data_IF_987249417620
#
_entry.id   IF_987249417620
#
_cell.length_a   1.000
_cell.length_b   1.000
_cell.length_c   1.000
_cell.angle_alpha   90.00
_cell.angle_beta   90.00
_cell.angle_gamma   90.00
#
_symmetry.space_group_name_H-M   'P 1'
#
loop_
_entity.id
_entity.type
_entity.pdbx_description
1 polymer ?
#
# COMPACT_ATOMS: atom_id res chain seq x y z
N UNK A 1 6.41 -1.68 -55.36
CA UNK A 1 7.26 -1.61 -57.09
C UNK A 1 8.29 -2.02 -56.46
N UNK A 2 9.04 -2.70 -55.63
CA UNK A 2 10.09 -3.30 -54.69
C UNK A 2 9.75 -4.99 -55.63
N UNK A 3 8.45 -5.67 -54.98
CA UNK A 3 8.52 -6.83 -54.81
C UNK A 3 8.74 -7.99 -56.69
N UNK A 4 8.89 -6.26 -57.71
CA UNK A 4 8.79 -7.33 -58.93
C UNK A 4 10.05 -7.26 -59.23
N UNK A 5 10.94 -6.07 -58.52
CA UNK A 5 13.00 -6.50 -59.04
C UNK A 5 13.29 -7.17 -57.99
N UNK A 6 12.66 -7.36 -57.07
CA UNK A 6 13.28 -9.04 -56.12
C UNK A 6 13.09 -10.17 -56.67
N UNK A 7 12.03 -10.34 -57.42
CA UNK A 7 11.63 -11.24 -58.28
C UNK A 7 11.99 -11.97 -59.18
N UNK A 8 12.81 -10.69 -59.96
CA UNK A 8 13.85 -10.89 -61.17
C UNK A 8 14.96 -10.97 -60.53
N UNK A 9 15.39 -10.60 -59.58
CA UNK A 9 16.80 -10.76 -58.78
C UNK A 9 17.00 -12.01 -57.94
N UNK A 10 15.93 -13.10 -57.69
CA UNK A 10 15.67 -14.15 -57.20
C UNK A 10 15.85 -14.88 -58.58
N UNK A 11 15.42 -15.26 -59.73
CA UNK A 11 15.55 -15.89 -60.70
C UNK A 11 16.63 -15.65 -61.48
N UNK A 12 17.44 -14.52 -61.21
CA UNK A 12 19.05 -14.72 -62.17
C UNK A 12 19.87 -15.03 -60.61
N UNK A 13 20.32 -15.75 -59.68
CA UNK A 13 20.64 -16.12 -58.84
C UNK A 13 21.03 -17.87 -58.78
N UNK A 14 22.67 -17.57 -59.14
CA UNK A 14 23.45 -18.91 -59.18
C UNK A 14 23.82 -19.88 -57.81
N UNK A 15 23.04 -20.69 -57.92
CA UNK A 15 22.95 -21.80 -57.00
C UNK A 15 24.81 -22.27 -56.41
N UNK A 16 25.19 -21.86 -55.39
CA UNK A 16 26.28 -21.86 -54.53
C UNK A 16 26.76 -23.28 -53.86
N UNK A 17 25.23 -23.98 -53.62
CA UNK A 17 25.49 -24.65 -52.41
C UNK A 17 23.88 -25.31 -52.79
N UNK A 18 23.59 -26.84 -53.23
CA UNK A 18 22.45 -27.58 -53.06
C UNK A 18 22.22 -28.54 -52.39
N UNK A 19 20.98 -28.78 -51.60
CA UNK A 19 21.01 -30.12 -51.29
C UNK A 19 20.94 -31.35 -51.65
N UNK A 20 20.70 -32.29 -50.95
CA UNK A 20 20.62 -33.46 -51.74
C UNK A 20 19.24 -33.73 -52.44
N UNK A 21 18.34 -33.07 -52.95
CA UNK A 21 17.22 -33.07 -53.38
C UNK A 21 17.53 -32.27 -54.36
N UNK A 22 18.85 -31.57 -54.81
CA UNK A 22 19.22 -30.86 -55.48
C UNK A 22 18.43 -29.23 -55.18
N UNK A 23 17.86 -28.82 -54.39
CA UNK A 23 17.17 -27.66 -54.49
C UNK A 23 18.37 -26.73 -53.86
N UNK A 24 18.44 -25.07 -54.39
CA UNK A 24 19.61 -24.12 -53.76
C UNK A 24 19.26 -24.00 -52.83
N UNK A 25 20.11 -24.35 -51.67
CA UNK A 25 20.15 -23.57 -50.10
C UNK A 25 21.09 -22.84 -50.26
N UNK A 26 22.11 -22.14 -50.79
CA UNK A 26 22.69 -21.20 -50.76
C UNK A 26 22.39 -20.56 -52.49
N UNK A 27 22.53 -19.58 -52.85
CA UNK A 27 22.58 -18.43 -53.64
C UNK A 27 23.01 -17.54 -54.22
N UNK A 28 23.87 -16.94 -54.81
CA UNK A 28 24.68 -15.94 -55.26
C UNK A 28 24.03 -15.00 -56.17
N UNK A 29 23.83 -14.04 -56.37
CA UNK A 29 23.84 -12.70 -57.46
C UNK A 29 24.58 -11.71 -57.76
N UNK A 30 25.25 -11.02 -58.40
CA UNK A 30 25.30 -9.89 -58.42
C UNK A 30 24.34 -8.59 -58.59
N UNK A 31 24.51 -7.48 -58.23
CA UNK A 31 23.46 -6.77 -58.51
C UNK A 31 23.95 -5.40 -58.08
N UNK A 32 24.54 -4.31 -58.86
CA UNK A 32 24.91 -3.16 -58.97
C UNK A 32 26.63 -3.64 -58.49
N UNK A 33 26.97 -2.67 -57.67
CA UNK A 33 28.40 -2.97 -57.23
C UNK A 33 28.68 -3.57 -55.91
N UNK A 34 27.75 -4.83 -55.77
CA UNK A 34 27.64 -5.60 -54.68
C UNK A 34 27.09 -6.78 -55.25
N UNK A 35 27.35 -7.98 -54.01
CA UNK A 35 26.64 -9.13 -54.00
C UNK A 35 25.51 -9.38 -53.20
N UNK A 36 24.27 -10.14 -53.46
CA UNK A 36 23.73 -10.93 -52.83
C UNK A 36 23.71 -11.68 -52.62
N UNK A 37 24.29 -12.49 -51.19
CA UNK A 37 23.78 -14.01 -50.70
C UNK A 37 22.76 -14.64 -50.00
N UNK A 38 21.80 -14.97 -50.60
CA UNK A 38 20.70 -15.78 -50.44
C UNK A 38 20.94 -16.78 -49.83
N UNK A 39 20.07 -17.58 -48.41
CA UNK A 39 20.32 -18.49 -47.38
C UNK A 39 18.85 -18.84 -47.19
N UNK A 40 18.81 -20.55 -47.37
CA UNK A 40 17.36 -20.55 -47.14
C UNK A 40 17.05 -21.01 -45.86
N UNK A 41 17.92 -21.40 -44.74
CA UNK A 41 17.99 -21.39 -43.67
C UNK A 41 18.59 -20.29 -42.72
N UNK A 42 17.93 -19.76 -41.74
CA UNK A 42 18.44 -18.99 -40.77
C UNK A 42 19.39 -19.63 -39.59
N UNK A 43 19.12 -21.07 -39.19
CA UNK A 43 19.72 -21.64 -38.51
C UNK A 43 20.95 -22.08 -38.84
N UNK A 44 21.89 -21.74 -39.50
CA UNK A 44 23.23 -21.65 -40.14
C UNK A 44 23.97 -20.32 -39.28
N UNK A 45 23.40 -19.36 -39.37
CA UNK A 45 23.79 -17.91 -37.89
C UNK A 45 23.48 -18.34 -36.88
N UNK A 46 22.62 -19.20 -36.17
CA UNK A 46 22.43 -19.81 -35.07
C UNK A 46 23.81 -19.93 -33.96
N UNK A 47 23.75 -19.73 -32.86
CA UNK A 47 24.44 -20.44 -31.93
C UNK A 47 25.33 -21.62 -32.23
N UNK A 48 24.25 -22.26 -32.10
CA UNK A 48 24.28 -23.70 -32.72
C UNK A 48 24.42 -24.22 -33.89
N UNK A 49 24.66 -23.63 -34.89
CA UNK A 49 24.58 -23.64 -35.81
C UNK A 49 25.78 -23.35 -36.74
N UNK A 50 26.35 -22.20 -35.87
CA UNK A 50 28.05 -21.69 -36.50
C UNK A 50 29.22 -22.63 -36.08
N UNK A 51 28.66 -23.38 -34.88
CA UNK A 51 29.55 -24.26 -34.21
C UNK A 51 29.58 -25.71 -35.12
N UNK A 52 28.70 -25.95 -35.83
CA UNK A 52 28.22 -27.29 -36.58
C UNK A 52 29.13 -27.71 -37.99
N UNK A 53 30.14 -28.32 -38.49
CA UNK A 53 30.40 -28.79 -39.50
C UNK A 53 32.05 -27.13 -39.98
N UNK A 54 30.84 -26.84 -41.30
CA UNK A 54 32.11 -25.50 -41.75
C UNK A 54 31.04 -24.36 -42.10
N UNK A 55 30.54 -24.34 -41.10
CA UNK A 55 29.22 -23.23 -41.15
C UNK A 55 29.91 -21.80 -40.80
N UNK A 56 30.32 -21.54 -40.12
CA UNK A 56 31.55 -20.55 -39.16
C UNK A 56 32.77 -20.45 -40.77
N UNK A 57 33.33 -21.07 -41.10
CA UNK A 57 33.88 -20.58 -42.30
C UNK A 57 33.62 -20.26 -43.71
N UNK A 58 32.43 -20.41 -43.95
CA UNK A 58 31.53 -20.25 -45.04
C UNK A 58 31.16 -19.00 -45.20
N UNK A 59 30.28 -18.66 -43.54
CA UNK A 59 30.13 -16.89 -42.99
C UNK A 59 31.29 -16.04 -42.96
N UNK A 60 32.59 -16.52 -42.51
CA UNK A 60 33.48 -15.70 -41.99
C UNK A 60 34.16 -15.75 -43.97
N UNK A 61 33.98 -16.10 -44.78
CA UNK A 61 34.60 -16.40 -46.42
C UNK A 61 33.79 -15.32 -46.92
N UNK A 62 32.39 -15.33 -46.58
CA UNK A 62 31.54 -14.08 -47.44
C UNK A 62 31.44 -13.14 -46.92
N UNK A 63 31.73 -12.41 -45.11
CA UNK A 63 31.94 -11.67 -44.53
C UNK A 63 33.43 -10.82 -45.45
N UNK A 64 34.51 -11.64 -45.63
CA UNK A 64 35.33 -11.27 -46.29
C UNK A 64 35.71 -10.90 -47.12
N UNK A 65 34.85 -11.54 -48.22
CA UNK A 65 34.72 -11.24 -49.13
C UNK A 65 33.86 -9.90 -49.68
N UNK A 66 32.88 -9.65 -49.00
CA UNK A 66 32.46 -8.29 -48.68
C UNK A 66 33.19 -7.27 -48.27
N UNK A 67 34.27 -7.54 -47.54
CA UNK A 67 35.14 -6.43 -47.02
C UNK A 67 36.39 -6.09 -47.84
N UNK A 68 36.68 -7.30 -48.63
CA UNK A 68 38.06 -7.13 -49.34
C UNK A 68 37.89 -6.67 -50.38
N UNK A 69 36.83 -5.93 -51.47
CA UNK A 69 36.31 -5.11 -52.18
C UNK A 69 36.44 -3.27 -52.09
N UNK A 70 37.21 -3.28 -51.12
CA UNK A 70 37.55 -1.60 -50.88
C UNK A 70 37.10 -0.74 -50.33
N UNK A 71 37.36 -0.50 -49.03
CA UNK A 71 37.56 0.93 -48.67
C UNK A 71 38.39 0.87 -47.62
N UNK A 72 39.95 1.73 -47.78
CA UNK A 72 40.73 1.63 -46.39
C UNK A 72 39.61 1.90 -45.18
N UNK A 73 39.90 1.35 -43.99
CA UNK A 73 40.09 1.59 -42.15
C UNK A 73 38.57 1.66 -41.80
N UNK A 74 37.24 1.31 -42.82
CA UNK A 74 36.29 1.51 -42.08
C UNK A 74 35.30 0.23 -42.53
N UNK A 75 35.32 -0.62 -43.15
CA UNK A 75 34.77 -1.86 -43.48
C UNK A 75 33.54 -2.11 -41.65
N UNK A 76 32.33 -1.67 -42.30
CA UNK A 76 31.22 -1.38 -41.41
C UNK A 76 30.17 -2.86 -41.64
N UNK A 77 29.97 -4.01 -41.15
CA UNK A 77 29.12 -4.69 -40.91
C UNK A 77 27.60 -3.86 -41.15
N UNK A 78 26.39 -4.19 -41.00
CA UNK A 78 25.38 -3.93 -40.90
C UNK A 78 24.69 -4.71 -40.99
N UNK A 79 23.40 -5.42 -39.40
CA UNK A 79 23.03 -5.89 -39.29
C UNK A 79 21.82 -5.40 -39.51
N UNK A 80 20.90 -5.47 -40.31
CA UNK A 80 19.17 -4.99 -40.43
C UNK A 80 18.51 -5.67 -39.72
N UNK A 81 18.20 -6.25 -38.56
CA UNK A 81 17.22 -7.05 -37.81
C UNK A 81 16.07 -5.88 -37.03
N UNK A 82 15.92 -4.94 -37.49
CA UNK A 82 15.04 -3.66 -37.56
C UNK A 82 13.15 -4.55 -37.87
N UNK A 83 13.12 -5.63 -38.18
CA UNK A 83 11.91 -6.64 -38.87
C UNK A 83 11.95 -7.62 -37.49
N UNK A 84 12.78 -8.08 -36.49
CA UNK A 84 13.07 -9.02 -35.55
C UNK A 84 13.15 -8.51 -34.41
N UNK A 85 11.97 -7.36 -34.00
CA UNK A 85 11.77 -7.06 -32.79
C UNK A 85 13.35 -6.12 -31.95
N UNK A 86 14.67 -6.08 -32.21
CA UNK A 86 15.82 -5.80 -31.22
C UNK A 86 15.68 -4.62 -31.95
N UNK A 87 15.28 -3.50 -32.20
CA UNK A 87 15.53 -2.35 -33.12
C UNK A 87 14.91 -1.12 -31.65
N UNK A 88 14.02 -1.65 -30.87
CA UNK A 88 13.00 -0.33 -29.98
C UNK A 88 12.95 -1.22 -28.85
N UNK A 89 13.70 -0.77 -27.65
CA UNK A 89 13.07 -1.09 -26.11
C UNK A 89 11.96 -1.45 -26.38
N UNK A 90 11.97 -3.06 -26.64
CA UNK A 90 10.20 -3.37 -26.86
C UNK A 90 9.21 -3.29 -25.43
N UNK A 91 8.64 -2.42 -24.84
CA UNK A 91 8.19 -1.96 -24.00
C UNK A 91 7.10 -3.11 -23.64
N UNK A 92 6.31 -3.32 -22.81
CA UNK A 92 5.37 -4.09 -22.93
C UNK A 92 4.33 -3.98 -23.86
N UNK A 93 4.03 -2.52 -23.81
CA UNK A 93 3.28 -2.35 -24.63
C UNK A 93 3.26 -2.30 -25.99
N UNK A 94 4.35 -2.76 -26.87
CA UNK A 94 4.62 -2.52 -27.74
C UNK A 94 3.76 -3.87 -28.22
N UNK A 95 4.52 -5.30 -27.75
CA UNK A 95 4.24 -6.58 -27.70
C UNK A 95 2.80 -7.02 -26.99
N UNK A 96 1.97 -6.22 -26.70
CA UNK A 96 0.79 -6.33 -26.10
C UNK A 96 -0.30 -6.43 -27.02
N UNK A 97 -1.30 -7.15 -27.21
CA UNK A 97 -2.59 -7.34 -28.36
C UNK A 97 -3.75 -6.09 -28.81
N UNK A 98 -3.66 -5.23 -29.62
CA UNK A 98 -4.64 -4.61 -29.53
C UNK A 98 -5.89 -4.54 -28.78
N UNK A 99 -6.00 -5.79 -28.10
CA UNK A 99 -7.06 -6.19 -27.22
C UNK A 99 -6.82 -6.04 -26.10
N UNK A 100 -6.08 -6.50 -25.31
CA UNK A 100 -5.19 -5.98 -24.05
C UNK A 100 -5.15 -4.25 -24.26
N UNK A 101 -4.93 -3.34 -24.96
CA UNK A 101 -4.31 -2.03 -24.90
C UNK A 101 -5.97 -1.74 -25.16
N UNK A 102 -7.11 -1.80 -25.89
CA UNK A 102 -8.45 -1.14 -25.74
C UNK A 102 -8.88 -1.50 -24.14
N UNK A 103 -8.86 -2.81 -23.36
CA UNK A 103 -9.39 -3.33 -22.33
C UNK A 103 -8.60 -3.06 -21.14
N UNK A 104 -7.06 -2.05 -21.79
CA UNK A 104 -6.20 -1.11 -20.50
C UNK A 104 -7.06 0.23 -20.40
N UNK A 105 -7.56 0.94 -21.47
CA UNK A 105 -8.47 1.86 -21.71
C UNK A 105 -9.73 1.90 -21.02
N UNK A 106 -10.35 0.47 -21.02
CA UNK A 106 -11.97 0.58 -20.85
C UNK A 106 -11.53 0.76 -19.50
N UNK A 107 -10.80 0.18 -19.03
CA UNK A 107 -10.61 -0.28 -17.37
C UNK A 107 -10.34 0.85 -16.65
N UNK A 108 -9.21 1.76 -17.47
CA UNK A 108 -8.83 3.06 -17.05
C UNK A 108 -9.85 4.30 -16.99
N UNK A 109 -10.50 4.33 -17.38
CA UNK A 109 -11.79 4.86 -18.28
C UNK A 109 -12.60 4.79 -17.19
N UNK A 110 -13.18 3.55 -16.83
CA UNK A 110 -14.07 2.73 -15.97
C UNK A 110 -13.68 3.45 -14.52
N UNK A 111 -12.34 3.55 -14.54
CA UNK A 111 -11.79 3.87 -13.08
C UNK A 111 -11.48 5.77 -12.94
N UNK A 112 -11.64 5.97 -13.82
CA UNK A 112 -12.03 7.86 -14.13
C UNK A 112 -13.34 8.00 -13.85
N UNK A 113 -14.07 7.59 -14.23
CA UNK A 113 -15.98 7.66 -14.02
C UNK A 113 -16.04 6.92 -12.63
N UNK A 114 -15.47 6.27 -11.96
CA UNK A 114 -16.00 6.06 -10.62
C UNK A 114 -15.21 7.01 -9.58
N UNK A 115 -14.02 7.07 -10.03
CA UNK A 115 -13.31 8.72 -9.21
C UNK A 115 -13.92 9.60 -9.32
N UNK A 116 -14.72 9.95 -10.44
CA UNK A 116 -14.96 11.13 -10.88
C UNK A 116 -17.03 11.13 -10.04
N UNK A 117 -17.69 10.25 -10.12
CA UNK A 117 -18.44 9.65 -9.35
C UNK A 117 -18.48 9.55 -8.03
N UNK A 118 -17.28 8.59 -7.29
CA UNK A 118 -16.91 9.02 -6.16
C UNK A 118 -17.05 10.19 -5.72
N UNK A 119 -16.25 11.38 -6.22
CA UNK A 119 -15.52 12.94 -6.50
C UNK A 119 -17.17 13.76 -5.76
N UNK A 120 -17.97 12.94 -7.38
CA UNK A 120 -19.07 14.09 -7.04
C UNK A 120 -20.13 13.48 -5.99
N UNK A 121 -20.22 12.16 -5.32
CA UNK A 121 -20.52 11.87 -4.42
C UNK A 121 -20.24 12.42 -2.59
N UNK A 122 -18.67 13.30 -2.84
CA UNK A 122 -18.55 14.57 -1.58
C UNK A 122 -19.82 15.25 -1.78
N UNK A 123 -20.52 14.77 -1.56
CA UNK A 123 -21.88 16.27 -1.47
C UNK A 123 -21.20 16.93 -0.70
N UNK A 124 -21.65 18.34 -0.89
CA UNK A 124 -21.53 19.89 -0.16
C UNK A 124 -21.49 19.14 1.44
N UNK A 125 -20.48 19.65 2.24
CA UNK A 125 -20.30 18.94 3.86
C UNK A 125 -22.06 18.87 4.24
N UNK A 126 -22.49 17.51 4.33
CA UNK A 126 -23.85 18.12 5.35
C UNK A 126 -23.71 18.73 6.32
N UNK A 127 -24.48 19.69 6.10
CA UNK A 127 -24.62 20.52 7.29
C UNK A 127 -24.93 20.05 8.37
N UNK A 128 -23.79 19.52 9.62
CA UNK A 128 -23.87 18.73 10.84
C UNK A 128 -25.23 19.05 10.91
N UNK A 129 -25.90 17.98 10.98
CA UNK A 129 -27.74 18.09 11.79
C UNK A 129 -27.13 19.11 13.20
N UNK A 130 -27.97 20.12 13.40
CA UNK A 130 -28.09 20.66 14.69
C UNK A 130 -28.47 19.47 15.77
N UNK A 131 -28.01 18.06 15.74
CA UNK A 131 -27.85 17.56 16.54
C UNK A 131 -27.02 18.35 17.82
N UNK A 132 -27.66 19.00 18.48
CA UNK A 132 -27.43 19.06 19.82
C UNK A 132 -27.05 17.33 19.98
N UNK A 133 -26.45 16.71 19.80
CA UNK A 133 -25.91 15.27 20.38
C UNK A 133 -26.26 15.28 22.06
N UNK A 134 -27.89 15.14 22.44
CA UNK A 134 -27.77 15.19 23.76
C UNK A 134 -26.75 14.71 24.31
N UNK A 135 -26.14 15.66 25.46
CA UNK A 135 -24.99 15.02 26.16
C UNK A 135 -25.07 13.77 26.87
N UNK A 136 -26.31 13.42 27.27
CA UNK A 136 -26.67 11.94 27.53
C UNK A 136 -26.10 10.87 26.31
N UNK A 137 -26.06 10.52 24.82
CA UNK A 137 -25.50 9.94 23.83
C UNK A 137 -24.37 10.04 23.84
N UNK A 138 -24.02 11.12 24.03
CA UNK A 138 -21.73 11.44 23.96
C UNK A 138 -21.54 9.99 25.65
N UNK A 139 -22.31 10.66 26.32
CA UNK A 139 -21.86 10.28 27.79
C UNK A 139 -22.11 8.41 27.88
N UNK A 140 -23.08 8.06 27.16
CA UNK A 140 -23.88 7.00 27.29
C UNK A 140 -22.39 5.93 26.22
N UNK A 141 -22.19 6.68 25.53
CA UNK A 141 -21.44 6.21 24.31
C UNK A 141 -19.54 5.99 25.18
N UNK A 142 -19.33 6.99 26.18
CA UNK A 142 -17.91 7.00 26.75
C UNK A 142 -18.40 5.87 27.71
N UNK A 143 -19.27 5.68 28.63
CA UNK A 143 -19.86 5.31 29.47
C UNK A 143 -19.49 3.47 28.72
N UNK A 144 -19.57 3.24 28.15
CA UNK A 144 -19.90 1.78 26.75
C UNK A 144 -18.36 1.51 26.54
N UNK A 145 -17.52 2.56 26.07
CA UNK A 145 -16.49 2.27 25.39
C UNK A 145 -15.11 2.07 27.31
N UNK A 146 -15.90 3.15 28.13
CA UNK A 146 -14.62 2.74 29.06
C UNK A 146 -15.07 1.12 30.10
N UNK A 147 -16.31 0.88 30.11
CA UNK A 147 -16.36 -0.52 30.47
C UNK A 147 -16.11 -1.24 29.52
N UNK A 148 -16.11 -1.47 28.43
CA UNK A 148 -15.22 -2.35 27.44
C UNK A 148 -13.58 -2.41 27.32
N UNK A 149 -13.14 -0.97 27.65
CA UNK A 149 -12.13 -1.35 28.06
C UNK A 149 -11.16 -1.71 29.50
N UNK A 150 -12.56 -1.79 30.32
CA UNK A 150 -12.22 -1.92 32.19
C UNK A 150 -11.42 -1.34 32.57
N UNK A 151 -11.64 0.07 31.95
CA UNK A 151 -11.25 1.22 32.15
C UNK A 151 -11.91 1.78 33.82
N UNK A 152 -13.10 1.66 34.17
CA UNK A 152 -14.12 2.00 34.90
C UNK A 152 -13.54 2.01 36.44
N UNK A 153 -12.25 1.49 36.82
CA UNK A 153 -11.22 1.67 37.70
C UNK A 153 -10.67 2.88 38.46
N UNK A 154 -10.42 3.42 36.54
CA UNK A 154 -9.66 4.72 36.39
C UNK A 154 -11.01 5.55 36.73
N UNK A 155 -12.34 5.63 36.24
CA UNK A 155 -12.56 6.69 36.30
C UNK A 155 -13.37 7.00 37.42
N UNK A 156 -13.66 5.64 38.67
CA UNK A 156 -13.50 6.26 39.71
C UNK A 156 -12.17 6.05 40.85
N UNK A 157 -11.22 6.37 40.18
CA UNK A 157 -9.81 6.84 40.94
C UNK A 157 -10.20 8.69 40.78
N UNK A 158 -10.89 9.11 39.70
CA UNK A 158 -10.78 10.18 39.33
C UNK A 158 -11.64 10.80 39.74
N UNK A 159 -12.75 10.08 40.29
CA UNK A 159 -14.42 10.62 40.89
C UNK A 159 -13.54 10.55 42.45
N UNK A 160 -12.73 10.30 42.74
CA UNK A 160 -12.44 9.65 44.29
C UNK A 160 -10.86 11.25 44.46
N UNK A 161 -10.54 11.56 43.61
CA UNK A 161 -9.41 12.44 43.52
C UNK A 161 -10.23 13.99 43.57
N UNK A 162 -11.11 14.29 42.40
CA UNK A 162 -12.18 15.60 42.68
C UNK A 162 -12.80 15.66 44.63
N UNK A 163 -13.23 14.09 44.87
CA UNK A 163 -14.02 14.33 45.91
C UNK A 163 -12.79 15.17 46.93
N UNK A 164 -11.61 14.38 46.92
CA UNK A 164 -10.66 15.08 48.09
C UNK A 164 -10.34 16.29 47.83
N UNK A 165 -10.04 16.27 46.34
CA UNK A 165 -9.70 17.99 46.29
C UNK A 165 -10.97 18.90 46.87
N UNK A 166 -12.15 18.76 46.29
CA UNK A 166 -13.50 19.22 46.86
C UNK A 166 -12.89 19.80 48.82
N UNK A 167 -13.04 18.64 49.63
CA UNK A 167 -12.85 18.47 50.98
C UNK A 167 -11.88 19.13 51.33
N UNK A 168 -10.55 18.19 50.72
CA UNK A 168 -9.56 19.00 51.21
C UNK A 168 -9.50 20.78 51.13
N UNK A 169 -10.06 21.09 50.15
CA UNK A 169 -10.36 22.94 49.98
C UNK A 169 -11.08 23.45 51.23
N UNK A 170 -12.49 23.17 51.02
CA UNK A 170 -13.10 22.85 52.09
C UNK A 170 -13.29 23.01 53.74
N UNK A 171 -12.37 22.39 54.01
CA UNK A 171 -11.83 21.96 55.30
C UNK A 171 -10.38 22.84 55.29
N UNK A 172 -9.75 23.23 54.63
CA UNK A 172 -8.48 24.40 54.21
C UNK A 172 -7.54 23.29 54.56
N UNK A 173 -7.57 22.19 54.40
CA UNK A 173 -6.62 20.86 54.37
C UNK A 173 -4.96 20.84 53.61
N UNK A 174 -4.19 20.26 54.00
CA UNK A 174 -3.06 20.37 53.04
C UNK A 174 -3.32 19.50 51.48
N UNK A 175 -2.88 19.58 50.44
CA UNK A 175 -3.08 18.86 48.93
C UNK A 175 -2.69 17.33 49.07
N UNK A 176 -1.59 17.27 50.10
CA UNK A 176 -1.15 15.53 49.92
C UNK A 176 -1.74 15.11 51.67
N UNK A 177 -2.73 15.73 52.29
CA UNK A 177 -3.25 15.07 53.49
C UNK A 177 -3.70 13.82 53.27
N UNK A 178 -3.61 12.69 54.33
CA UNK A 178 -3.72 11.40 53.88
C UNK A 178 -5.33 11.40 54.60
N UNK A 179 -5.73 9.98 54.12
CA UNK A 179 -7.23 9.62 54.02
C UNK A 179 -7.64 9.83 55.75
N UNK A 180 -6.70 9.26 56.45
CA UNK A 180 -6.88 9.83 57.81
C UNK A 180 -7.37 10.82 58.38
N UNK A 181 -6.86 11.97 58.17
CA UNK A 181 -6.72 13.63 58.27
C UNK A 181 -8.06 13.85 58.12
N UNK A 182 -8.47 13.59 56.54
CA UNK A 182 -9.91 13.90 56.32
C UNK A 182 -11.11 13.37 57.04
N UNK A 183 -11.08 11.77 57.52
CA UNK A 183 -12.08 11.30 58.15
C UNK A 183 -11.85 12.08 59.72
N UNK A 184 -10.74 12.52 60.14
CA UNK A 184 -10.52 13.37 61.30
C UNK A 184 -11.29 14.30 61.31
N UNK A 185 -11.15 15.77 60.35
CA UNK A 185 -11.70 16.80 59.82
C UNK A 185 -13.47 16.68 60.20
N UNK A 186 -13.95 15.47 59.35
CA UNK A 186 -15.56 15.17 59.58
C UNK A 186 -15.86 14.82 60.93
N UNK A 187 -14.93 13.63 61.59
CA UNK A 187 -15.57 13.78 62.75
C UNK A 187 -15.65 14.38 63.82
N UNK A 188 -14.44 15.48 63.53
CA UNK A 188 -15.07 16.78 64.81
C UNK A 188 -16.64 17.70 64.59
N UNK A 189 -16.81 18.13 63.24
CA UNK A 189 -18.14 18.52 62.86
C UNK A 189 -18.92 17.23 62.73
N UNK A 190 -19.24 15.85 62.42
CA UNK A 190 -20.23 14.81 62.30
C UNK A 190 -19.68 13.61 62.42
N UNK A 191 -19.81 12.98 63.70
CA UNK A 191 -19.45 11.83 63.67
C UNK A 191 -19.62 10.49 62.76
N UNK A 192 -21.04 10.73 62.45
CA UNK A 192 -21.76 9.82 61.62
C UNK A 192 -21.05 9.75 59.96
N UNK A 193 -21.03 10.77 59.74
CA UNK A 193 -20.71 11.53 58.10
C UNK A 193 -19.04 11.03 58.00
N UNK A 194 -18.21 10.72 59.01
CA UNK A 194 -17.12 10.82 58.97
C UNK A 194 -16.81 9.00 59.01
N UNK A 195 -17.59 8.57 59.44
CA UNK A 195 -17.94 6.76 59.22
C UNK A 195 -18.13 6.09 57.86
N UNK A 196 -19.11 7.35 57.49
CA UNK A 196 -19.39 7.25 55.87
C UNK A 196 -18.27 7.29 55.24
N UNK A 197 -17.34 8.47 55.13
CA UNK A 197 -16.45 8.97 54.43
C UNK A 197 -15.56 8.14 54.57
N UNK A 198 -14.76 7.13 56.01
CA UNK A 198 -13.80 6.13 56.48
C UNK A 198 -14.63 5.11 55.06
N UNK A 199 -15.59 4.33 55.23
CA UNK A 199 -15.89 3.60 54.31
C UNK A 199 -15.79 3.82 52.47
N UNK A 200 -16.61 5.10 52.56
CA UNK A 200 -16.50 5.39 51.14
C UNK A 200 -15.06 5.02 50.80
N UNK A 201 -14.19 5.60 51.40
CA UNK A 201 -13.11 5.77 50.76
C UNK A 201 -11.76 4.03 50.76
N UNK A 202 -12.06 3.41 51.86
CA UNK A 202 -12.03 2.27 52.35
C UNK A 202 -12.92 1.48 50.96
N UNK A 203 -13.57 1.36 50.28
CA UNK A 203 -14.42 1.07 49.30
C UNK A 203 -13.63 1.19 47.91
N UNK A 204 -13.79 2.65 47.82
CA UNK A 204 -13.00 2.57 46.24
C UNK A 204 -11.54 1.99 46.35
N UNK A 205 -11.21 2.15 46.99
CA UNK A 205 -9.74 1.47 46.92
C UNK A 205 -9.34 -0.08 46.84
N UNK A 206 -10.37 -0.57 47.53
CA UNK A 206 -10.51 -2.01 47.26
C UNK A 206 -11.04 -2.10 45.91
N UNK A 207 -12.13 -1.47 45.31
CA UNK A 207 -12.22 -1.46 43.90
C UNK A 207 -11.37 -0.85 43.05
N UNK A 208 -10.77 -0.25 43.19
CA UNK A 208 -9.23 0.65 42.63
C UNK A 208 -8.51 -0.70 42.15
N UNK A 209 -8.19 -1.52 43.84
CA UNK A 209 -7.40 -2.49 43.14
C UNK A 209 -7.61 -4.25 42.70
N UNK A 210 -8.57 -4.35 42.24
CA UNK A 210 -9.37 -5.05 41.51
C UNK A 210 -9.16 -5.36 40.14
N UNK A 211 -8.60 -4.33 39.63
CA UNK A 211 -8.49 -4.30 38.29
C UNK A 211 -9.99 -3.93 37.08
N UNK A 212 -10.53 -4.76 37.19
CA UNK A 212 -11.91 -4.88 36.53
C UNK A 212 -13.15 -4.97 37.30
N UNK A 213 -13.21 -4.61 38.13
CA UNK A 213 -14.59 -3.91 39.36
C UNK A 213 -15.54 -4.43 38.52
N UNK A 214 -16.92 -4.85 39.16
CA UNK A 214 -18.38 -4.89 38.45
C UNK A 214 -18.63 -3.31 38.21
N UNK A 215 -19.33 -3.16 37.70
CA UNK A 215 -19.65 -1.47 37.04
C UNK A 215 -20.82 -1.31 38.24
N UNK A 216 -21.50 -2.18 38.58
CA UNK A 216 -22.81 -1.81 39.60
C UNK A 216 -21.82 -1.46 40.92
N UNK A 217 -21.23 -2.13 41.26
CA UNK A 217 -19.92 -1.90 42.47
C UNK A 217 -19.02 -0.08 42.45
N UNK A 218 -19.20 -0.01 40.96
CA UNK A 218 -18.25 1.40 41.09
C UNK A 218 -19.61 2.53 41.09
N UNK A 219 -20.31 2.17 40.49
CA UNK A 219 -21.42 3.11 40.27
C UNK A 219 -22.27 3.45 41.63
N UNK A 220 -22.14 2.36 42.50
CA UNK A 220 -22.56 3.01 43.85
C UNK A 220 -21.74 3.24 44.47
N UNK A 221 -20.10 3.32 44.51
CA UNK A 221 -19.17 3.59 45.15
C UNK A 221 -18.76 5.60 45.17
N UNK A 222 -18.72 5.52 43.94
CA UNK A 222 -19.19 6.82 42.59
C UNK A 222 -19.96 7.60 43.17
N UNK A 223 -21.62 6.94 43.30
CA UNK A 223 -22.93 7.83 43.94
C UNK A 223 -22.69 8.14 45.70
N UNK A 224 -21.53 7.13 46.02
CA UNK A 224 -21.45 7.12 47.46
C UNK A 224 -20.79 8.85 47.80
N UNK A 225 -19.86 8.65 47.09
CA UNK A 225 -18.65 9.79 46.85
C UNK A 225 -19.69 11.21 47.10
N UNK A 226 -20.57 11.14 45.93
CA UNK A 226 -20.98 12.60 45.23
C UNK A 226 -22.09 12.64 46.70
N UNK A 227 -22.90 11.97 46.80
CA UNK A 227 -23.76 12.27 48.34
C UNK A 227 -22.94 12.50 49.25
N UNK A 228 -21.70 12.37 49.61
CA UNK A 228 -20.93 12.76 50.83
C UNK A 228 -20.10 13.94 50.02
N UNK A 229 -19.87 14.28 49.31
CA UNK A 229 -19.71 15.68 48.81
C UNK A 229 -20.92 17.00 49.23
N UNK A 230 -21.82 16.24 48.81
CA UNK A 230 -23.42 17.22 48.83
C UNK A 230 -23.72 17.51 50.34
N UNK A 231 -23.13 16.62 50.82
CA UNK A 231 -23.54 16.75 53.12
C UNK A 231 -22.57 16.95 53.22
N UNK A 232 -21.65 17.42 52.65
CA UNK A 232 -20.11 18.07 53.35
C UNK A 232 -19.75 19.97 52.72
N UNK A 233 -21.01 20.04 51.25
CA UNK A 233 -21.05 21.26 51.34
C UNK A 233 -22.12 22.04 52.21
N UNK A 234 -23.09 21.35 52.96
CA UNK A 234 -24.05 21.55 54.09
C UNK A 234 -23.51 21.87 55.30
N UNK A 235 -22.22 21.11 55.71
CA UNK A 235 -21.76 21.69 56.80
C UNK A 235 -21.11 23.33 56.90
N UNK A 236 -21.32 23.90 58.11
CA UNK A 236 -20.94 25.09 58.33
C UNK A 236 -19.15 25.29 58.71
#
# INVERSE_FOLDING_TARGET
MLSREFAGLVKDMAPVYVDNRGEPVIALTQHGKGAFVLVSSGWLFSNDGLDEADNLPLVMNVLSAAVADGTSGDARILFDEYHHGYGARETLWSVSPQTVKCGLVQVAAALLLLVFSLSRRLKAPVPLPDQQRTRAEYLTSLATLLQRAGATGVALKQAEREFRTHVLRRFGLPEDAHSAVIVAAFRERNPRLATRVKAALDRTEFLAAQGRPPLEEVLAAAQSLFELRKEAERIP
#
